data_IF_375738667915
#
_entry.id   IF_375738667915
#
_cell.length_a   1.000
_cell.length_b   1.000
_cell.length_c   1.000
_cell.angle_alpha   90.00
_cell.angle_beta   90.00
_cell.angle_gamma   90.00
#
_symmetry.space_group_name_H-M   'P 1'
#
loop_
_entity.id
_entity.type
_entity.pdbx_description
1 polymer ?
#
# COMPACT_ATOMS: atom_id res chain seq x y z
N UNK A 1 -3.08 1.05 -15.14
CA UNK A 1 -2.27 -0.02 -14.21
C UNK A 1 -0.81 -0.10 -15.12
N UNK A 2 0.36 0.31 -14.52
CA UNK A 2 1.25 -0.01 -14.99
C UNK A 2 1.94 -1.16 -15.17
N UNK A 3 2.16 -1.79 -16.35
CA UNK A 3 2.04 -2.67 -16.88
C UNK A 3 3.77 -3.43 -16.64
N UNK A 4 4.85 -2.17 -16.77
CA UNK A 4 5.97 -2.51 -16.65
C UNK A 4 6.65 -2.88 -15.69
N UNK A 5 6.20 -2.75 -14.60
CA UNK A 5 6.98 -2.76 -13.09
C UNK A 5 6.61 -4.00 -12.05
N UNK A 6 5.36 -4.73 -13.17
CA UNK A 6 5.38 -6.19 -13.00
C UNK A 6 6.41 -6.82 -12.99
N UNK A 7 6.93 -7.83 -11.85
CA UNK A 7 7.64 -9.15 -12.48
C UNK A 7 6.74 -9.98 -13.73
N UNK A 8 7.75 -10.74 -14.82
CA UNK A 8 7.11 -11.48 -15.64
C UNK A 8 7.01 -12.77 -14.66
N UNK A 9 4.90 -12.65 -14.86
CA UNK A 9 4.04 -13.32 -14.05
C UNK A 9 3.76 -14.33 -14.52
N UNK A 10 3.89 -15.91 -14.45
CA UNK A 10 3.19 -16.97 -15.04
C UNK A 10 1.95 -16.50 -15.70
N UNK A 11 1.48 -16.43 -16.57
CA UNK A 11 0.05 -15.92 -17.62
C UNK A 11 -1.04 -18.00 -17.19
N UNK A 12 -1.45 -17.74 -16.00
CA UNK A 12 -2.26 -19.00 -16.22
C UNK A 12 -3.39 -18.33 -16.99
N UNK A 13 -4.09 -19.52 -17.36
CA UNK A 13 -5.15 -19.57 -18.15
C UNK A 13 -6.56 -18.74 -17.73
N UNK A 14 -6.59 -19.53 -16.00
CA UNK A 14 -7.86 -19.28 -15.34
C UNK A 14 -6.96 -18.42 -14.14
N UNK A 15 -7.69 -17.35 -13.09
CA UNK A 15 -7.21 -16.95 -11.81
C UNK A 15 -7.58 -17.69 -10.96
N UNK A 16 -8.18 -18.87 -10.82
CA UNK A 16 -8.26 -19.35 -9.95
C UNK A 16 -7.45 -20.40 -9.05
N UNK A 17 -7.21 -20.59 -7.78
CA UNK A 17 -6.55 -20.97 -6.93
C UNK A 17 -6.15 -22.38 -7.22
N UNK A 18 -6.96 -23.43 -7.69
CA UNK A 18 -6.88 -24.25 -8.15
C UNK A 18 -5.92 -24.70 -9.63
N UNK A 19 -5.46 -23.71 -9.91
CA UNK A 19 -4.74 -23.60 -11.18
C UNK A 19 -2.84 -23.14 -11.13
N UNK A 20 -3.12 -23.35 -10.13
CA UNK A 20 -1.77 -23.22 -9.60
C UNK A 20 -0.70 -24.78 -9.19
N UNK A 21 0.10 -25.14 -9.83
CA UNK A 21 0.96 -26.18 -10.15
C UNK A 21 1.72 -26.38 -8.51
N UNK A 22 1.88 -27.79 -8.19
CA UNK A 22 2.69 -27.91 -6.93
C UNK A 22 4.19 -27.35 -6.90
N UNK A 23 4.69 -27.39 -8.13
CA UNK A 23 6.15 -26.64 -8.06
C UNK A 23 6.03 -24.81 -9.01
N UNK A 24 4.81 -24.36 -8.84
CA UNK A 24 4.50 -23.25 -9.43
C UNK A 24 5.94 -21.84 -8.46
N UNK A 25 6.33 -21.39 -9.54
CA UNK A 25 7.18 -20.10 -8.93
C UNK A 25 6.61 -19.21 -8.28
N UNK A 26 6.75 -18.49 -7.05
CA UNK A 26 6.50 -17.87 -5.99
C UNK A 26 5.48 -16.34 -7.08
N UNK A 27 4.42 -16.29 -6.31
CA UNK A 27 3.90 -15.51 -7.02
C UNK A 27 4.01 -13.42 -6.42
N UNK A 28 4.77 -12.70 -6.81
CA UNK A 28 5.52 -11.27 -6.09
C UNK A 28 3.91 -10.44 -5.91
N UNK A 29 4.34 -9.15 -4.82
CA UNK A 29 3.33 -8.45 -4.89
C UNK A 29 4.01 -7.16 -5.96
N UNK A 30 3.32 -6.17 -6.78
CA UNK A 30 4.04 -5.35 -7.40
C UNK A 30 4.86 -4.21 -6.55
N UNK A 31 6.11 -4.06 -7.30
CA UNK A 31 7.02 -3.67 -6.72
C UNK A 31 6.96 -2.03 -6.76
N UNK A 32 5.61 -1.14 -7.29
CA UNK A 32 5.37 -0.05 -6.58
C UNK A 32 4.28 -0.06 -5.94
N UNK A 33 3.79 -1.69 -5.24
CA UNK A 33 3.11 -1.23 -4.22
C UNK A 33 3.60 -0.92 -2.62
N UNK A 34 2.99 0.24 -1.77
CA UNK A 34 3.45 0.80 -0.94
C UNK A 34 3.65 -0.52 0.55
N UNK A 35 4.61 -0.53 0.71
CA UNK A 35 4.86 -1.76 1.64
C UNK A 35 4.61 -1.43 3.72
N UNK A 36 5.76 -0.14 3.36
CA UNK A 36 5.26 0.61 4.75
C UNK A 36 5.22 1.81 4.44
N UNK A 37 4.21 2.29 5.60
CA UNK A 37 4.12 3.78 5.69
C UNK A 37 3.58 3.92 7.07
N UNK A 38 3.44 5.69 7.07
CA UNK A 38 2.89 6.02 8.06
C UNK A 38 1.57 7.46 7.93
N UNK A 39 0.87 7.57 8.83
CA UNK A 39 -0.10 8.56 8.91
C UNK A 39 0.28 9.61 10.08
N UNK A 40 0.26 10.95 9.91
CA UNK A 40 0.38 11.93 10.66
C UNK A 40 -1.06 12.83 10.67
N UNK A 41 -1.25 13.41 11.64
CA UNK A 41 -2.77 14.50 11.71
C UNK A 41 -1.89 15.72 12.22
N UNK A 42 -2.19 16.88 12.10
CA UNK A 42 -1.90 18.07 12.49
C UNK A 42 -2.85 18.29 13.94
N UNK A 43 -2.75 18.56 14.84
CA UNK A 43 -3.97 18.56 16.23
C UNK A 43 -3.80 19.60 16.11
N UNK A 44 -4.99 20.95 17.39
CA UNK A 44 -5.77 21.54 17.14
C UNK A 44 -4.57 22.82 17.52
N UNK A 45 -3.40 22.55 18.23
CA UNK A 45 -2.07 23.00 18.52
C UNK A 45 -0.93 23.07 17.49
N UNK A 46 -1.04 22.76 16.31
CA UNK A 46 -0.59 22.84 15.36
C UNK A 46 0.85 22.17 15.16
N UNK A 47 0.61 20.89 16.16
CA UNK A 47 1.60 20.14 16.24
C UNK A 47 1.11 18.65 15.51
N UNK A 48 2.13 18.60 14.73
CA UNK A 48 2.39 17.04 14.17
C UNK A 48 2.19 15.67 14.85
N UNK A 49 1.35 14.94 15.11
CA UNK A 49 1.32 13.63 15.91
C UNK A 49 1.15 12.31 15.16
N UNK A 50 2.00 11.46 14.74
CA UNK A 50 1.52 9.99 14.49
C UNK A 50 0.10 9.44 14.90
N UNK A 51 -0.76 8.80 13.61
CA UNK A 51 -1.72 8.23 13.94
C UNK A 51 -1.39 6.79 13.95
N UNK A 52 -0.89 6.67 12.94
CA UNK A 52 -0.64 5.03 13.11
C UNK A 52 0.59 4.62 11.77
N UNK A 53 1.42 3.35 12.06
CA UNK A 53 2.76 3.13 11.27
C UNK A 53 2.16 1.69 10.84
N UNK A 54 2.12 1.99 9.79
CA UNK A 54 2.26 0.50 8.94
C UNK A 54 3.07 -0.69 7.85
N UNK A 55 3.48 -1.41 8.53
CA UNK A 55 4.69 -2.15 7.98
C UNK A 55 4.42 -3.67 7.46
N UNK A 56 4.69 -3.91 6.32
CA UNK A 56 4.26 -5.04 5.25
C UNK A 56 3.16 -5.37 4.87
N UNK A 57 2.46 -3.90 4.03
CA UNK A 57 1.41 -4.16 3.25
C UNK A 57 1.29 -4.98 2.21
N UNK A 58 0.50 -6.02 2.18
CA UNK A 58 0.13 -6.57 0.76
C UNK A 58 -1.28 -5.77 0.25
N UNK A 59 -1.89 -5.07 0.93
CA UNK A 59 -2.94 -4.56 0.55
C UNK A 59 -2.73 -3.15 -0.63
N UNK A 60 -3.88 -2.32 -1.60
CA UNK A 60 -3.79 -1.58 -2.86
C UNK A 60 -5.01 -0.59 -1.57
N UNK A 61 -6.03 -1.00 -1.42
CA UNK A 61 -6.51 0.04 -0.74
C UNK A 61 -6.67 -0.18 1.33
N UNK A 62 -6.47 0.51 1.70
CA UNK A 62 -6.67 0.79 3.20
C UNK A 62 -7.04 1.97 3.89
N UNK A 63 -7.97 0.96 4.65
CA UNK A 63 -8.81 1.71 5.66
C UNK A 63 -8.25 1.97 6.79
N UNK A 64 -8.42 2.98 7.82
CA UNK A 64 -8.21 2.74 8.77
C UNK A 64 -9.15 3.81 9.75
N UNK A 65 -9.78 2.82 11.01
CA UNK A 65 -10.50 3.78 12.06
C UNK A 65 -9.92 4.50 12.66
N UNK A 66 -10.22 5.73 12.57
CA UNK A 66 -10.10 6.73 13.20
C UNK A 66 -10.46 7.81 14.64
N UNK A 67 -10.11 8.02 15.59
CA UNK A 67 -11.20 9.12 17.00
C UNK A 67 -10.07 10.34 16.82
N UNK A 68 -9.84 10.70 15.97
CA UNK A 68 -8.78 12.13 15.91
C UNK A 68 -9.66 13.19 15.47
N UNK A 69 -9.79 14.27 16.33
CA UNK A 69 -9.45 15.57 15.48
C UNK A 69 -8.81 16.43 15.00
N UNK A 70 -8.68 16.55 13.64
CA UNK A 70 -6.75 17.33 12.85
C UNK A 70 -7.83 18.50 11.79
N UNK A 71 -6.52 19.01 11.92
CA UNK A 71 -6.66 20.55 11.05
C UNK A 71 -6.26 19.82 9.37
N UNK A 72 -5.52 18.61 9.85
CA UNK A 72 -5.00 18.06 8.19
C UNK A 72 -4.42 17.11 8.43
N UNK A 73 -4.08 16.23 7.62
CA UNK A 73 -3.43 15.02 7.04
C UNK A 73 -2.68 14.84 6.74
N UNK A 74 -1.66 13.74 6.66
CA UNK A 74 -0.43 13.64 6.13
C UNK A 74 0.06 12.72 5.73
N UNK A 75 0.04 11.73 4.84
CA UNK A 75 0.56 10.54 4.69
C UNK A 75 1.89 10.49 4.61
N UNK A 76 2.89 9.75 4.41
CA UNK A 76 3.92 9.61 4.69
C UNK A 76 4.55 8.12 3.80
N UNK A 77 4.67 8.07 2.61
CA UNK A 77 5.57 6.73 2.46
C UNK A 77 7.03 6.45 2.99
N UNK A 78 7.15 5.21 3.32
CA UNK A 78 8.58 4.55 3.83
C UNK A 78 9.16 3.59 3.02
N UNK A 79 8.24 2.82 2.30
CA UNK A 79 8.89 2.03 1.81
C UNK A 79 8.15 1.15 0.75
N UNK A 80 8.35 0.79 -0.78
CA UNK A 80 7.41 -0.21 -1.48
C UNK A 80 8.12 -1.37 -1.15
N UNK A 81 7.28 -2.44 -2.12
CA UNK A 81 7.88 -3.60 -2.29
C UNK A 81 9.04 -4.20 -3.17
N UNK A 82 9.62 -2.68 -3.43
CA UNK A 82 10.73 -2.62 -4.40
C UNK A 82 11.02 -1.63 -5.70
N UNK A 83 10.19 -0.70 -5.54
CA UNK A 83 10.36 0.61 -6.78
C UNK A 83 10.40 1.61 -5.96
N UNK A 84 11.47 2.26 -6.83
CA UNK A 84 11.11 4.04 -6.14
C UNK A 84 10.34 4.53 -5.80
N UNK A 85 9.69 4.83 -7.75
CA UNK A 85 8.29 5.23 -7.61
C UNK A 85 6.94 4.45 -6.87
N UNK A 86 6.56 5.28 -6.91
CA UNK A 86 4.48 4.55 -6.69
C UNK A 86 3.68 5.56 -6.81
N UNK A 87 2.59 5.28 -6.89
CA UNK A 87 0.81 6.05 -7.41
C UNK A 87 0.04 6.49 -6.12
N UNK A 88 -0.56 6.66 -6.16
CA UNK A 88 -1.48 7.44 -4.61
C UNK A 88 -2.45 7.71 -5.97
N UNK A 89 -3.63 6.81 -5.98
CA UNK A 89 -4.93 7.30 -6.70
C UNK A 89 -6.07 7.76 -6.62
N UNK A 90 -6.15 7.79 -4.75
CA UNK A 90 -7.36 8.64 -4.34
C UNK A 90 -6.79 8.53 -2.40
N UNK A 91 -7.03 9.45 -2.01
CA UNK A 91 -7.40 9.93 -0.65
C UNK A 91 -7.76 10.33 -0.10
N UNK A 92 -8.56 9.61 1.36
CA UNK A 92 -9.97 10.13 1.34
C UNK A 92 -10.20 10.51 2.82
N UNK A 93 -10.62 11.42 3.17
CA UNK A 93 -10.73 11.47 4.79
C UNK A 93 -12.23 12.01 5.26
N UNK A 94 -12.75 11.05 5.61
CA UNK A 94 -14.15 11.58 6.32
C UNK A 94 -14.44 11.42 7.52
#
# INVERSE_FOLDING_TARGET
LNRETLPEEKKYNRPMQAGYFLNDQPMHVPKTLIRDYRIDFLDASDNWQTLCTVQGSYQRLQVHAVSVSAKAVRFVPLKTWGSEDFHIFAFDVS
#
